data_IF_376496359232
#
_entry.id   IF_376496359232
#
_cell.length_a   1.000
_cell.length_b   1.000
_cell.length_c   1.000
_cell.angle_alpha   90.00
_cell.angle_beta   90.00
_cell.angle_gamma   90.00
#
_symmetry.space_group_name_H-M   'P 1'
#
loop_
_entity.id
_entity.type
_entity.pdbx_description
1 polymer ?
#
# COMPACT_ATOMS: atom_id res chain seq x y z
N UNK A 1 -19.96 8.14 -9.51
CA UNK A 1 -19.34 8.25 -8.57
C UNK A 1 -19.61 9.88 -7.81
N UNK A 2 -19.87 9.74 -6.31
CA UNK A 2 -19.92 10.78 -5.69
C UNK A 2 -21.42 10.39 -4.87
N UNK A 3 -22.07 9.86 -5.00
CA UNK A 3 -23.31 9.95 -4.30
C UNK A 3 -23.37 8.87 -3.08
N UNK A 4 -23.57 9.46 -2.37
CA UNK A 4 -23.04 9.41 -0.70
C UNK A 4 -24.17 7.74 -0.16
N UNK A 5 -25.25 7.77 -1.50
CA UNK A 5 -25.95 6.31 -0.95
C UNK A 5 -25.44 5.39 -1.41
N UNK A 6 -24.16 5.45 -2.72
CA UNK A 6 -23.48 4.26 -2.98
C UNK A 6 -23.03 3.06 -1.85
N UNK A 7 -22.85 2.09 -1.50
CA UNK A 7 -22.53 1.35 -0.52
C UNK A 7 -20.95 1.01 -1.11
N UNK A 8 -20.53 1.73 -2.03
CA UNK A 8 -19.03 2.19 -2.52
C UNK A 8 -18.59 3.00 -3.42
N UNK A 9 -17.41 3.61 -3.29
CA UNK A 9 -16.99 4.57 -4.06
C UNK A 9 -15.40 4.73 -4.49
N UNK A 10 -15.21 5.28 -5.68
CA UNK A 10 -13.59 5.39 -5.64
C UNK A 10 -13.11 6.25 -4.44
N UNK A 11 -12.15 6.23 -3.94
CA UNK A 11 -11.47 7.10 -2.49
C UNK A 11 -10.17 6.91 -2.92
N UNK A 12 -9.03 8.29 -2.50
CA UNK A 12 -7.81 8.39 -2.58
C UNK A 12 -7.06 7.28 -1.67
N UNK A 13 -6.06 6.69 -2.19
CA UNK A 13 -5.58 6.15 -1.63
C UNK A 13 -4.73 6.14 -0.15
N UNK A 14 -5.24 4.52 0.57
CA UNK A 14 -5.48 5.27 2.04
C UNK A 14 -6.51 5.50 2.24
N UNK A 15 -7.50 5.57 2.11
CA UNK A 15 -8.89 6.02 2.61
C UNK A 15 -10.08 5.23 2.29
N UNK A 16 -10.22 4.24 1.87
CA UNK A 16 -10.53 2.64 1.54
C UNK A 16 -9.99 1.56 2.51
N UNK A 17 -10.61 0.47 1.67
CA UNK A 17 -10.94 -0.84 2.45
C UNK A 17 -9.73 -1.49 2.17
N UNK A 18 -8.82 -1.15 1.50
CA UNK A 18 -8.05 -1.83 0.58
C UNK A 18 -6.87 -2.44 1.83
N UNK A 19 -6.17 -3.40 1.47
CA UNK A 19 -5.12 -4.00 2.54
C UNK A 19 -3.71 -4.00 1.97
N UNK A 20 -3.55 -2.77 1.87
CA UNK A 20 -2.14 -2.37 1.13
C UNK A 20 -1.06 -3.44 1.64
N UNK A 21 -0.43 -3.12 2.83
CA UNK A 21 0.95 -3.83 3.46
C UNK A 21 0.69 -5.38 3.22
N UNK A 22 -0.53 -5.82 3.57
CA UNK A 22 -0.61 -7.40 2.64
C UNK A 22 -0.46 -7.86 1.52
N UNK A 23 -0.68 -6.60 0.34
CA UNK A 23 -0.75 -6.84 -0.82
C UNK A 23 0.65 -6.52 -1.51
N UNK A 24 1.54 -5.41 -0.76
CA UNK A 24 3.27 -4.98 -0.84
C UNK A 24 3.82 -6.44 -0.30
N UNK A 25 3.26 -7.36 0.68
CA UNK A 25 4.31 -8.17 1.39
C UNK A 25 3.97 -9.56 0.32
N UNK A 26 2.51 -9.77 -0.10
CA UNK A 26 2.31 -10.52 -1.40
C UNK A 26 3.27 -10.26 -2.42
N UNK A 27 3.12 -9.25 -3.50
CA UNK A 27 4.10 -9.00 -4.57
C UNK A 27 5.59 -8.93 -3.66
N UNK A 28 6.12 -8.55 -3.04
CA UNK A 28 7.50 -9.27 -2.34
C UNK A 28 7.82 -10.42 -2.35
N UNK A 29 6.58 -11.05 -1.48
CA UNK A 29 6.91 -12.29 -1.82
C UNK A 29 6.99 -13.36 -3.00
N UNK A 30 6.55 -12.99 -3.84
CA UNK A 30 6.22 -13.65 -5.73
C UNK A 30 7.86 -12.92 -5.97
N UNK A 31 8.66 -12.31 -5.79
CA UNK A 31 9.94 -11.19 -6.49
C UNK A 31 8.96 -10.29 -7.35
N UNK A 32 8.18 -9.91 -7.50
CA UNK A 32 7.88 -8.76 -8.03
C UNK A 32 8.89 -7.62 -8.19
N UNK A 33 9.22 -6.81 -9.09
CA UNK A 33 10.52 -6.09 -9.12
C UNK A 33 10.12 -5.31 -10.27
N UNK A 34 9.21 -4.74 -10.69
CA UNK A 34 8.46 -3.76 -11.52
C UNK A 34 7.95 -2.44 -10.72
N UNK A 35 7.69 -1.70 -11.53
CA UNK A 35 6.87 -0.33 -10.76
C UNK A 35 5.68 -0.76 -9.90
N UNK A 36 5.41 0.52 -8.88
CA UNK A 36 4.47 0.07 -8.32
C UNK A 36 3.49 1.38 -9.48
N UNK A 37 2.06 1.62 -9.95
CA UNK A 37 1.65 2.69 -10.44
C UNK A 37 0.27 3.28 -9.35
N UNK A 38 0.21 4.34 -9.70
CA UNK A 38 -0.88 4.71 -8.62
C UNK A 38 -1.78 5.84 -9.70
N UNK A 39 -3.20 4.76 -9.75
CA UNK A 39 -4.59 5.50 -10.68
C UNK A 39 -4.68 5.96 -9.61
N UNK A 40 -5.41 7.50 -9.91
CA UNK A 40 -5.63 8.39 -9.07
C UNK A 40 -6.94 8.59 -9.12
N UNK A 41 -8.36 8.14 -8.51
CA UNK A 41 -9.52 9.06 -8.43
C UNK A 41 -10.09 8.56 -7.21
N UNK A 42 -10.90 10.04 -6.70
CA UNK A 42 -12.08 10.71 -5.30
C UNK A 42 -12.45 12.33 -5.74
N UNK A 43 -14.08 11.14 -5.87
CA UNK A 43 -14.73 12.97 -6.20
C UNK A 43 -15.04 13.73 -4.85
N UNK A 44 -14.78 13.34 -3.65
CA UNK A 44 -14.47 14.26 -2.75
C UNK A 44 -13.27 15.07 -2.60
N UNK A 45 -12.19 14.69 -3.15
CA UNK A 45 -11.04 15.35 -2.88
C UNK A 45 -10.19 16.28 -4.44
N UNK A 46 -9.28 17.15 -3.86
CA UNK A 46 -8.49 17.84 -5.41
C UNK A 46 -7.57 16.73 -5.60
N UNK A 47 -7.72 16.45 -7.03
CA UNK A 47 -6.77 15.57 -7.61
C UNK A 47 -5.06 15.94 -7.57
N UNK A 48 -4.83 16.89 -7.09
CA UNK A 48 -3.10 17.66 -7.34
C UNK A 48 -2.73 17.70 -5.39
N UNK A 49 -3.50 17.58 -4.41
CA UNK A 49 -3.76 17.48 -3.11
C UNK A 49 -3.92 15.14 -3.03
N UNK A 50 -4.43 14.89 -3.83
CA UNK A 50 -4.90 13.35 -3.63
C UNK A 50 -3.71 12.90 -3.75
N UNK A 51 -2.76 13.24 -5.60
CA UNK A 51 -1.97 12.22 -6.10
C UNK A 51 -0.58 12.50 -5.16
N UNK A 52 -0.60 13.59 -4.31
CA UNK A 52 0.21 13.78 -3.51
C UNK A 52 0.44 12.84 -2.55
N UNK A 53 -0.40 12.86 -1.84
CA UNK A 53 -0.41 12.21 -0.65
C UNK A 53 -0.33 10.59 -0.64
N UNK A 54 -1.54 10.09 -1.56
CA UNK A 54 -1.02 8.97 -2.27
C UNK A 54 -0.07 8.15 -2.49
N UNK A 55 0.94 9.34 -3.47
CA UNK A 55 2.49 9.03 -3.41
C UNK A 55 3.24 8.65 -2.32
N UNK A 56 3.17 9.45 -1.39
CA UNK A 56 3.61 9.45 0.06
C UNK A 56 3.10 7.92 1.18
N UNK A 57 1.64 8.29 0.71
CA UNK A 57 1.20 7.19 1.40
C UNK A 57 1.63 6.03 1.08
N UNK A 58 1.80 5.22 -0.12
CA UNK A 58 2.64 4.13 -0.46
C UNK A 58 3.82 4.28 -0.43
N UNK A 59 4.56 4.73 -0.95
CA UNK A 59 6.20 5.01 -0.48
C UNK A 59 5.99 4.91 1.05
N UNK A 60 5.79 4.73 1.82
CA UNK A 60 5.88 4.91 3.15
C UNK A 60 5.01 3.13 3.92
N UNK A 61 4.82 2.24 3.09
CA UNK A 61 4.59 1.02 3.30
C UNK A 61 5.57 0.09 1.94
N UNK A 62 6.40 0.77 1.51
CA UNK A 62 7.66 0.00 1.04
C UNK A 62 9.20 0.23 1.21
N UNK A 63 8.94 -0.80 2.46
CA UNK A 63 9.81 -0.87 3.55
C UNK A 63 10.35 -2.31 2.54
N UNK A 64 11.76 -2.51 3.19
CA UNK A 64 12.60 -3.90 3.02
C UNK A 64 12.24 -5.01 4.21
N UNK A 65 11.73 -5.99 3.24
CA UNK A 65 11.56 -7.30 4.31
C UNK A 65 12.72 -7.72 4.40
N UNK A 66 13.04 -8.47 5.67
CA UNK A 66 14.05 -9.49 6.45
C UNK A 66 14.13 -10.25 5.66
N UNK A 67 15.40 -10.00 5.25
CA UNK A 67 16.35 -11.30 5.02
C UNK A 67 16.94 -12.51 5.40
N UNK A 68 16.72 -12.33 6.37
CA UNK A 68 17.05 -13.48 7.57
C UNK A 68 15.64 -13.78 8.42
N UNK A 69 15.57 -15.44 8.51
CA UNK A 69 14.55 -15.52 9.82
C UNK A 69 14.64 -14.95 10.63
N UNK A 70 13.33 -14.77 11.53
CA UNK A 70 13.93 -14.40 12.94
C UNK A 70 14.39 -14.96 13.77
N UNK A 71 14.40 -16.42 13.86
CA UNK A 71 14.93 -17.42 14.75
C UNK A 71 16.03 -18.24 14.45
N UNK A 72 16.81 -17.84 13.48
CA UNK A 72 17.94 -17.82 13.08
C UNK A 72 18.84 -16.69 13.53
N UNK A 73 18.53 -15.81 14.17
CA UNK A 73 18.93 -15.07 14.75
C UNK A 73 19.67 -15.54 16.48
N UNK A 74 18.75 -16.64 16.51
CA UNK A 74 18.89 -16.90 18.46
C UNK A 74 19.33 -18.28 17.96
N UNK A 75 19.39 -18.99 17.15
CA UNK A 75 20.09 -20.54 17.09
C UNK A 75 21.18 -20.42 17.54
N UNK A 76 22.41 -19.27 17.75
CA UNK A 76 23.43 -19.75 18.43
C UNK A 76 23.49 -19.14 20.01
N UNK A 77 22.49 -18.64 20.74
CA UNK A 77 22.37 -18.90 22.18
C UNK A 77 21.94 -20.56 22.55
N UNK A 78 23.61 -21.26 22.81
CA UNK A 78 23.27 -21.87 23.56
C UNK A 78 22.68 -22.89 23.95
#
# INVERSE_FOLDING_TARGET
MGDPRRGWDFVSTGHGDVPWEESFRALESIGYTGPISIEWEDAGMDRLHGAREAVGYIRSLLWKLPTASFDAAFSNQD
#
